data_IF_622543485264
#
_entry.id   IF_622543485264
#
_cell.length_a   1.000
_cell.length_b   1.000
_cell.length_c   1.000
_cell.angle_alpha   90.00
_cell.angle_beta   90.00
_cell.angle_gamma   90.00
#
_symmetry.space_group_name_H-M   'P 1'
#
loop_
_entity.id
_entity.type
_entity.pdbx_description
1 polymer ?
#
# COMPACT_ATOMS: atom_id res chain seq x y z
N UNK A 1 -2.30 0.81 32.53
CA UNK A 1 -1.70 0.14 31.05
C UNK A 1 -0.94 1.89 30.58
N UNK A 2 0.22 0.99 30.23
CA UNK A 2 1.10 2.43 29.59
C UNK A 2 0.51 1.66 28.35
N UNK A 3 -0.22 2.95 27.74
CA UNK A 3 -0.43 2.46 26.15
C UNK A 3 1.40 2.89 25.26
N UNK A 4 1.70 2.38 24.75
CA UNK A 4 3.16 2.30 24.31
C UNK A 4 2.98 2.59 23.15
N UNK A 5 3.29 4.25 22.28
CA UNK A 5 2.63 5.17 21.60
C UNK A 5 3.95 4.41 20.30
N UNK A 6 3.77 3.41 19.72
CA UNK A 6 4.51 3.13 18.78
C UNK A 6 4.73 4.06 17.54
N UNK A 7 5.88 4.82 17.30
CA UNK A 7 6.26 5.52 15.86
C UNK A 7 5.80 4.87 14.63
N UNK A 8 5.38 5.33 13.54
CA UNK A 8 4.44 4.48 12.53
C UNK A 8 5.25 5.03 11.34
N UNK A 9 5.25 4.03 10.44
CA UNK A 9 5.56 4.86 9.05
C UNK A 9 3.69 4.58 7.95
N UNK A 10 2.90 5.06 7.62
CA UNK A 10 1.75 4.53 6.69
C UNK A 10 1.98 4.36 5.34
N UNK A 11 1.67 3.00 5.23
CA UNK A 11 3.06 2.58 3.46
C UNK A 11 1.47 3.08 2.32
N UNK A 12 0.33 3.13 2.80
CA UNK A 12 -0.63 3.33 2.04
C UNK A 12 -2.12 4.13 2.39
N UNK A 13 -1.23 5.72 1.78
CA UNK A 13 -2.39 6.53 1.66
C UNK A 13 -3.25 6.95 0.84
N UNK A 14 -4.22 7.50 0.50
CA UNK A 14 -4.87 7.94 -0.71
C UNK A 14 -5.42 9.46 -0.04
N UNK A 15 -5.36 10.38 -0.95
CA UNK A 15 -5.54 12.05 -1.24
C UNK A 15 -5.58 12.32 -2.15
N UNK A 16 -6.48 13.34 -3.00
CA UNK A 16 -6.35 14.01 -3.39
C UNK A 16 -7.32 15.33 -2.90
N UNK A 17 -7.31 16.58 -4.09
CA UNK A 17 -7.79 17.93 -3.69
C UNK A 17 -9.11 18.04 -4.97
N UNK A 18 -9.39 16.87 -5.24
CA UNK A 18 -10.67 16.67 -6.91
C UNK A 18 -11.91 16.51 -6.09
N UNK A 19 -13.15 17.08 -6.84
CA UNK A 19 -14.27 16.64 -6.56
C UNK A 19 -14.94 15.44 -6.94
N UNK A 20 -13.83 14.74 -8.16
CA UNK A 20 -14.33 13.17 -8.82
C UNK A 20 -13.50 12.64 -8.21
N UNK A 21 -12.74 13.07 -7.20
CA UNK A 21 -12.38 11.35 -6.43
C UNK A 21 -13.30 10.17 -6.08
N UNK A 22 -12.99 9.09 -6.09
CA UNK A 22 -13.74 8.29 -6.30
C UNK A 22 -14.15 7.41 -4.87
N UNK A 23 -13.03 7.42 -3.70
CA UNK A 23 -13.00 7.42 -2.54
C UNK A 23 -13.73 8.35 -1.70
N UNK A 24 -13.95 9.36 -1.93
CA UNK A 24 -14.79 10.84 -1.05
C UNK A 24 -16.18 10.45 -0.46
N UNK A 25 -16.78 9.35 -1.01
CA UNK A 25 -17.97 8.33 -0.52
C UNK A 25 -17.10 7.10 0.81
N UNK A 26 -15.90 6.48 0.53
CA UNK A 26 -15.58 5.93 1.79
C UNK A 26 -15.43 6.86 2.29
N UNK A 27 -14.71 7.71 2.34
CA UNK A 27 -14.24 8.82 3.43
C UNK A 27 -15.65 9.28 4.31
N UNK A 28 -16.49 10.11 3.30
CA UNK A 28 -17.60 10.13 4.43
C UNK A 28 -17.98 8.88 5.00
N UNK A 29 -17.77 7.67 4.58
CA UNK A 29 -18.41 6.44 5.36
C UNK A 29 -17.88 6.82 6.70
N UNK A 30 -16.31 6.95 6.96
CA UNK A 30 -15.80 6.42 7.83
C UNK A 30 -15.39 7.97 8.52
N UNK A 31 -16.67 9.07 8.45
CA UNK A 31 -16.57 10.19 8.75
C UNK A 31 -15.54 11.34 8.95
N UNK A 32 -14.34 10.86 8.14
CA UNK A 32 -13.55 11.60 7.35
C UNK A 32 -13.64 12.82 6.73
N UNK A 33 -13.18 13.94 6.84
CA UNK A 33 -13.52 15.28 5.91
C UNK A 33 -12.25 15.11 4.56
N UNK A 34 -11.62 14.22 4.50
CA UNK A 34 -11.00 14.03 3.37
C UNK A 34 -10.24 14.84 3.15
N UNK A 35 -9.31 15.92 3.94
CA UNK A 35 -8.85 16.60 3.49
C UNK A 35 -7.30 16.33 4.04
N UNK A 36 -5.97 17.13 3.67
CA UNK A 36 -4.68 17.41 3.52
C UNK A 36 -4.64 17.58 5.43
N UNK A 37 -5.44 18.52 6.11
CA UNK A 37 -5.32 19.25 7.37
C UNK A 37 -6.17 17.95 8.31
N UNK A 38 -6.85 16.92 7.93
CA UNK A 38 -7.53 16.15 8.53
C UNK A 38 -6.23 14.92 8.95
N UNK A 39 -5.86 14.62 7.36
CA UNK A 39 -4.70 13.33 7.58
C UNK A 39 -4.02 13.65 8.55
N UNK A 40 -3.36 15.02 8.15
CA UNK A 40 -2.28 15.41 9.66
C UNK A 40 -2.51 15.10 10.55
N UNK A 41 -3.60 15.09 10.94
CA UNK A 41 -4.22 15.31 12.49
C UNK A 41 -4.47 13.94 12.83
N UNK A 42 -4.92 12.87 11.77
CA UNK A 42 -4.92 11.60 12.31
C UNK A 42 -3.76 11.15 12.21
N UNK A 43 -2.79 11.29 11.99
CA UNK A 43 -1.30 11.14 11.54
C UNK A 43 -0.83 11.52 12.83
N UNK A 44 -0.51 12.24 13.70
CA UNK A 44 -0.25 12.82 14.83
C UNK A 44 -0.74 12.40 15.79
N UNK A 45 -1.98 12.33 15.52
CA UNK A 45 -2.92 11.85 17.00
C UNK A 45 -2.72 9.88 17.23
N UNK A 46 -2.10 9.35 15.64
CA UNK A 46 -1.42 8.05 15.70
C UNK A 46 -0.19 7.93 15.88
N UNK A 47 0.36 8.70 16.17
CA UNK A 47 2.37 8.85 15.99
C UNK A 47 2.73 8.29 14.77
N UNK A 48 2.02 8.67 13.47
CA UNK A 48 2.40 8.19 11.97
C UNK A 48 3.40 9.39 12.10
N UNK A 49 4.68 9.33 11.27
CA UNK A 49 5.26 10.63 11.38
C UNK A 49 5.88 10.58 9.74
N UNK A 50 5.82 9.80 8.83
CA UNK A 50 5.70 9.70 7.62
C UNK A 50 4.32 8.77 6.90
N UNK A 51 3.84 9.26 5.76
CA UNK A 51 3.22 8.24 4.87
C UNK A 51 3.51 8.36 3.20
N UNK A 52 2.97 7.27 2.78
CA UNK A 52 3.38 6.87 1.41
C UNK A 52 2.09 7.68 0.98
N UNK A 53 1.71 8.78 0.02
CA UNK A 53 0.95 9.18 -1.02
C UNK A 53 0.51 8.49 -2.11
N UNK A 54 -0.20 7.99 -2.42
CA UNK A 54 -0.75 6.79 -3.46
C UNK A 54 -2.05 7.79 -4.51
N UNK A 55 -2.04 7.70 -5.76
CA UNK A 55 -3.08 8.28 -6.49
C UNK A 55 -4.36 7.73 -5.98
N UNK A 56 -5.50 8.12 -6.09
CA UNK A 56 -6.79 7.75 -5.56
C UNK A 56 -7.44 7.64 -7.13
N UNK A 57 -8.53 6.90 -7.27
CA UNK A 57 -9.12 6.49 -8.60
C UNK A 57 -9.68 7.79 -8.52
N UNK A 58 -10.19 8.46 -9.57
CA UNK A 58 -10.75 9.73 -10.04
C UNK A 58 -11.92 9.73 -11.31
N UNK A 59 -12.24 10.39 -12.05
CA UNK A 59 -13.30 10.26 -13.33
C UNK A 59 -12.91 9.04 -13.93
N UNK A 60 -13.84 8.17 -14.69
CA UNK A 60 -13.40 7.33 -15.24
C UNK A 60 -12.57 5.72 -14.63
N UNK A 61 -12.37 5.89 -13.30
CA UNK A 61 -11.21 5.16 -12.14
C UNK A 61 -10.11 5.43 -12.51
N UNK A 62 -9.60 6.46 -13.33
CA UNK A 62 -8.67 6.65 -13.91
C UNK A 62 -7.56 7.09 -12.54
N UNK A 63 -6.66 6.59 -12.05
CA UNK A 63 -5.67 7.57 -10.98
C UNK A 63 -5.36 9.06 -11.23
N UNK A 64 -5.39 9.72 -10.40
CA UNK A 64 -5.33 11.12 -10.07
C UNK A 64 -4.08 11.34 -10.50
N UNK A 65 -4.19 12.23 -11.53
CA UNK A 65 -2.70 12.67 -12.61
C UNK A 65 -1.54 12.84 -11.43
N UNK A 66 -0.48 12.31 -12.16
CA UNK A 66 0.73 12.26 -10.81
C UNK A 66 1.55 13.70 -10.31
N UNK A 67 1.50 14.76 -10.94
CA UNK A 67 1.68 15.84 -11.01
C UNK A 67 0.74 16.37 -9.75
N UNK A 68 -0.28 16.20 -9.42
CA UNK A 68 -1.40 16.64 -8.61
C UNK A 68 -0.96 15.57 -6.75
N UNK A 69 -0.10 14.62 -7.52
CA UNK A 69 0.27 13.92 -5.83
C UNK A 69 1.80 14.62 -5.68
N UNK A 70 2.35 14.65 -6.02
CA UNK A 70 3.86 15.41 -6.48
C UNK A 70 3.22 17.06 -5.68
N UNK A 71 2.33 17.68 -5.85
CA UNK A 71 1.97 18.77 -5.50
C UNK A 71 1.54 18.54 -4.10
N UNK A 72 0.64 17.70 -4.29
CA UNK A 72 0.27 17.06 -2.30
C UNK A 72 1.46 16.78 -1.66
N UNK A 73 2.12 15.97 -1.98
CA UNK A 73 3.11 15.74 -1.47
C UNK A 73 4.48 16.97 -0.70
N UNK A 74 4.39 18.14 -1.76
CA UNK A 74 5.45 19.67 -1.54
C UNK A 74 4.32 20.31 -0.41
N UNK A 75 2.90 19.97 -0.35
CA UNK A 75 1.89 20.96 0.60
C UNK A 75 2.27 20.20 1.91
N UNK A 76 2.53 18.99 2.04
CA UNK A 76 2.53 18.25 3.67
C UNK A 76 3.69 18.63 3.86
N UNK A 77 4.75 19.54 3.18
CA UNK A 77 5.88 19.90 4.20
C UNK A 77 6.92 18.50 4.68
N UNK A 78 6.82 17.07 4.14
CA UNK A 78 7.80 16.55 4.42
C UNK A 78 6.67 15.23 4.96
N UNK A 79 5.87 15.43 5.00
CA UNK A 79 4.94 14.13 5.73
C UNK A 79 4.89 13.00 4.96
N UNK A 80 3.89 13.71 4.06
CA UNK A 80 3.60 12.55 3.23
C UNK A 80 4.91 12.44 1.71
N UNK A 81 4.75 11.43 1.54
CA UNK A 81 6.17 10.98 0.62
C UNK A 81 5.14 10.52 -0.97
N UNK A 82 5.21 11.02 -2.31
CA UNK A 82 4.74 10.40 -3.47
C UNK A 82 5.01 9.06 -3.74
N UNK A 83 4.19 8.01 -4.24
CA UNK A 83 4.63 6.79 -4.82
C UNK A 83 3.25 7.78 -6.65
N UNK A 84 4.02 7.59 -7.71
CA UNK A 84 3.41 7.01 -8.67
C UNK A 84 2.52 5.93 -9.46
N UNK A 85 1.40 6.41 -9.75
CA UNK A 85 0.22 4.96 -10.08
C UNK A 85 0.29 5.11 -11.85
N UNK A 86 0.51 3.91 -12.38
CA UNK A 86 0.76 3.90 -13.69
C UNK A 86 -0.66 3.11 -13.94
N UNK A 87 -0.50 3.78 -15.51
CA UNK A 87 -1.92 3.29 -16.16
C UNK A 87 -1.08 1.95 -16.96
N UNK A 88 -1.89 0.97 -17.97
CA UNK A 88 -1.01 0.34 -18.87
C UNK A 88 -0.80 0.91 -20.04
N UNK A 89 -0.51 1.92 -20.08
CA UNK A 89 0.16 2.83 -21.39
C UNK A 89 1.27 3.43 -21.21
N UNK A 90 2.33 2.80 -22.54
CA UNK A 90 3.78 3.64 -22.76
C UNK A 90 3.91 4.67 -22.55
N UNK A 91 2.91 5.80 -22.68
CA UNK A 91 3.30 7.17 -22.97
C UNK A 91 2.77 7.69 -20.93
N UNK A 92 1.97 6.92 -20.30
CA UNK A 92 1.90 7.03 -18.42
C UNK A 92 3.32 6.73 -18.12
N UNK A 93 3.82 5.65 -18.75
CA UNK A 93 5.17 4.97 -18.08
C UNK A 93 6.19 5.97 -17.90
N UNK A 94 6.35 6.14 -19.38
CA UNK A 94 7.25 7.50 -19.47
C UNK A 94 7.39 8.82 -19.30
N UNK A 95 6.41 9.37 -18.79
CA UNK A 95 5.51 10.67 -18.30
C UNK A 95 6.12 9.99 -16.85
N UNK A 96 5.33 9.22 -15.78
CA UNK A 96 5.70 9.06 -14.77
C UNK A 96 7.57 8.84 -14.71
N UNK A 97 7.94 8.48 -15.14
CA UNK A 97 9.92 8.33 -15.01
C UNK A 97 10.38 9.52 -15.46
N UNK A 98 9.61 10.23 -16.10
CA UNK A 98 9.79 11.75 -16.71
C UNK A 98 9.82 12.42 -15.23
N UNK A 99 8.99 12.28 -14.10
CA UNK A 99 8.76 13.02 -13.15
C UNK A 99 9.61 12.49 -12.07
N UNK A 100 9.57 11.45 -11.79
CA UNK A 100 10.84 10.74 -10.94
C UNK A 100 12.50 11.02 -11.14
N UNK A 101 12.46 11.32 -12.15
CA UNK A 101 14.13 11.65 -12.21
C UNK A 101 14.29 13.28 -11.41
N UNK A 102 13.41 14.17 -11.56
CA UNK A 102 12.93 15.26 -11.35
C UNK A 102 12.25 15.76 -9.62
N UNK A 103 11.71 14.45 -8.74
CA UNK A 103 10.92 15.01 -7.72
C UNK A 103 11.91 13.59 -6.97
N UNK A 104 11.56 13.66 -5.59
CA UNK A 104 11.49 12.64 -5.12
C UNK A 104 10.83 11.54 -4.69
N UNK A 105 10.43 10.60 -5.21
CA UNK A 105 9.78 9.51 -5.53
C UNK A 105 10.03 8.23 -4.66
N UNK A 106 8.81 7.79 -4.14
CA UNK A 106 9.09 6.46 -3.13
C UNK A 106 8.63 5.04 -3.64
N UNK A 107 8.28 5.45 -4.62
CA UNK A 107 7.42 4.08 -5.39
C UNK A 107 6.26 4.42 -6.66
N UNK A 108 6.52 3.05 -6.94
CA UNK A 108 5.49 3.45 -8.44
C UNK A 108 4.21 2.24 -8.02
N UNK A 109 2.73 2.48 -8.22
CA UNK A 109 1.63 1.65 -8.03
C UNK A 109 1.17 1.53 -9.47
N UNK A 110 1.09 0.01 -9.61
CA UNK A 110 0.12 -0.88 -10.36
C UNK A 110 -0.81 -1.04 -9.66
N UNK A 111 -2.13 -0.98 -10.63
CA UNK A 111 -3.32 -1.42 -10.30
C UNK A 111 -4.09 -2.74 -11.05
N UNK A 112 -3.35 -3.67 -10.76
CA UNK A 112 -3.57 -5.08 -10.93
C UNK A 112 -5.09 -5.76 -11.01
N UNK A 113 -5.98 -6.29 -11.87
CA UNK A 113 -7.29 -6.58 -11.49
C UNK A 113 -8.17 -5.37 -11.76
N UNK A 114 -7.90 -4.15 -11.69
CA UNK A 114 -8.57 -2.99 -12.00
C UNK A 114 -8.06 -3.05 -13.50
N UNK A 115 -6.79 -2.57 -13.56
CA UNK A 115 -5.96 -2.71 -15.06
C UNK A 115 -6.09 -4.64 -15.05
N UNK A 116 -6.56 -4.85 -16.59
CA UNK A 116 -6.93 -6.37 -16.95
C UNK A 116 -5.48 -6.69 -17.19
N UNK A 117 -4.11 -6.61 -16.60
CA UNK A 117 -2.73 -6.83 -16.61
C UNK A 117 -2.36 -7.70 -16.19
N UNK A 118 -1.36 -8.23 -16.41
CA UNK A 118 -0.16 -9.01 -15.47
C UNK A 118 1.19 -8.35 -15.22
N UNK A 119 1.88 -8.55 -14.01
CA UNK A 119 2.67 -7.98 -13.24
C UNK A 119 4.01 -7.86 -14.25
N UNK A 120 4.22 -9.23 -15.14
CA UNK A 120 5.19 -9.64 -15.96
C UNK A 120 5.10 -9.44 -17.79
N UNK A 121 4.33 -8.00 -17.50
CA UNK A 121 3.92 -7.69 -19.34
C UNK A 121 4.84 -6.64 -19.78
N UNK A 122 5.52 -6.79 -20.74
CA UNK A 122 6.29 -6.60 -21.31
C UNK A 122 6.55 -5.11 -21.03
N UNK A 123 5.37 -4.84 -21.14
CA UNK A 123 5.28 -2.99 -21.13
C UNK A 123 5.82 -2.59 -20.22
N UNK A 124 6.02 -3.14 -18.94
CA UNK A 124 6.47 -2.24 -17.16
C UNK A 124 8.27 -2.86 -17.61
N UNK A 125 8.72 -3.33 -18.32
CA UNK A 125 10.08 -3.90 -18.20
C UNK A 125 11.00 -2.22 -18.65
N UNK A 126 11.01 -1.01 -18.65
CA UNK A 126 11.45 -0.23 -18.59
C UNK A 126 11.32 0.68 -17.47
N UNK A 127 10.18 0.59 -16.50
CA UNK A 127 10.44 0.82 -15.31
C UNK A 127 10.70 -0.26 -14.14
N UNK A 128 10.83 -1.33 -14.54
CA UNK A 128 11.59 -2.28 -13.77
C UNK A 128 12.87 -2.15 -14.15
N UNK A 129 13.75 -1.73 -14.87
CA UNK A 129 14.91 -1.35 -15.38
C UNK A 129 15.31 -0.33 -14.26
N UNK A 130 14.57 0.35 -14.75
CA UNK A 130 14.48 2.02 -13.59
C UNK A 130 14.56 1.78 -12.40
N UNK A 131 13.66 0.86 -11.69
CA UNK A 131 13.24 0.69 -10.11
C UNK A 131 14.58 -0.08 -9.75
N UNK A 132 14.91 -0.84 -10.51
CA UNK A 132 15.69 -1.70 -9.94
C UNK A 132 17.50 -0.76 -10.02
N UNK A 133 17.81 0.15 -10.74
CA UNK A 133 18.98 0.75 -10.97
C UNK A 133 18.73 1.87 -9.76
N UNK A 134 17.64 2.57 -9.68
CA UNK A 134 17.36 3.73 -8.62
C UNK A 134 16.95 2.85 -7.05
N UNK A 135 16.76 1.09 -6.84
CA UNK A 135 16.30 0.51 -5.87
C UNK A 135 14.86 1.44 -5.36
N UNK A 136 14.08 1.59 -6.22
CA UNK A 136 12.74 2.72 -5.92
C UNK A 136 11.91 1.09 -5.70
N UNK A 137 11.03 0.37 -4.55
CA UNK A 137 10.13 -0.51 -4.83
C UNK A 137 8.67 0.05 -5.85
N UNK A 138 8.50 -1.58 -6.71
CA UNK A 138 7.11 -1.36 -6.76
C UNK A 138 6.44 -1.96 -6.53
N UNK A 139 4.84 -0.94 -6.05
CA UNK A 139 3.24 -1.53 -5.05
C UNK A 139 2.61 -2.04 -6.51
N UNK A 140 2.23 -3.21 -5.79
CA UNK A 140 1.05 -3.91 -6.57
C UNK A 140 -0.21 -3.36 -6.05
N UNK A 141 -1.21 -3.38 -6.44
CA UNK A 141 -2.44 -3.71 -5.56
C UNK A 141 -2.86 -5.49 -5.96
N UNK A 142 -3.15 -5.92 -5.05
CA UNK A 142 -3.19 -7.28 -4.69
C UNK A 142 -4.86 -7.76 -4.03
N UNK A 143 -5.15 -8.65 -4.41
CA UNK A 143 -6.77 -9.79 -3.54
C UNK A 143 -7.73 -8.84 -4.05
N UNK A 144 -8.85 -8.93 -3.24
CA UNK A 144 -10.23 -8.16 -3.61
C UNK A 144 -9.85 -6.83 -4.49
N UNK A 145 -10.85 -6.49 -5.36
CA UNK A 145 -11.17 -5.72 -6.49
C UNK A 145 -12.50 -5.46 -5.91
N UNK A 146 -12.76 -3.57 -5.14
CA UNK A 146 -13.99 -3.15 -4.72
C UNK A 146 -14.99 -3.07 -6.25
N UNK A 147 -14.48 -3.23 -7.64
CA UNK A 147 -15.16 -2.88 -8.99
C UNK A 147 -15.46 -4.41 -9.10
N UNK A 148 -16.57 -4.35 -9.31
CA UNK A 148 -17.18 -5.80 -10.44
C UNK A 148 -16.60 -5.92 -11.67
N UNK A 149 -16.19 -4.71 -12.22
CA UNK A 149 -15.33 -5.44 -13.79
C UNK A 149 -13.83 -5.44 -12.94
N UNK A 150 -13.66 -5.70 -11.87
CA UNK A 150 -12.47 -5.84 -11.69
C UNK A 150 -12.04 -7.57 -11.76
N UNK A 151 -10.91 -8.10 -12.52
CA UNK A 151 -10.45 -9.31 -12.44
C UNK A 151 -9.66 -10.46 -11.08
N UNK A 152 -10.09 -10.52 -10.42
CA UNK A 152 -9.63 -11.28 -9.46
C UNK A 152 -8.36 -12.06 -9.78
N UNK A 153 -8.37 -12.67 -11.39
CA UNK A 153 -7.18 -13.65 -11.61
C UNK A 153 -5.93 -12.30 -12.08
N UNK A 154 -6.03 -11.28 -12.14
CA UNK A 154 -5.04 -10.56 -12.30
C UNK A 154 -4.54 -9.96 -11.22
N UNK A 155 -5.49 -9.85 -10.35
CA UNK A 155 -4.92 -8.89 -8.66
C UNK A 155 -4.44 -10.29 -7.97
N UNK A 156 -4.40 -11.31 -8.39
CA UNK A 156 -3.87 -12.69 -7.70
C UNK A 156 -2.27 -12.50 -7.47
N UNK A 157 -2.15 -12.53 -5.81
CA UNK A 157 -0.67 -12.94 -5.39
C UNK A 157 0.80 -13.37 -6.24
N UNK A 158 -0.34 -14.48 -6.20
CA UNK A 158 0.47 -15.42 -7.38
C UNK A 158 1.45 -15.00 -8.64
N UNK A 159 0.21 -13.79 -9.43
CA UNK A 159 0.92 -13.27 -10.37
C UNK A 159 2.49 -12.71 -10.09
N UNK A 160 2.86 -12.41 -9.03
CA UNK A 160 4.42 -11.74 -8.18
C UNK A 160 4.90 -12.47 -8.35
N UNK A 161 4.91 -13.96 -8.18
CA UNK A 161 6.09 -14.54 -8.44
C UNK A 161 6.68 -14.97 -9.66
N UNK A 162 5.95 -14.74 -10.97
CA UNK A 162 7.00 -14.95 -11.70
C UNK A 162 7.88 -14.07 -12.10
N UNK A 163 7.05 -12.78 -11.88
CA UNK A 163 7.38 -11.74 -12.03
C UNK A 163 8.79 -11.40 -11.03
N UNK A 164 9.09 -11.31 -9.64
CA UNK A 164 10.09 -12.12 -8.47
C UNK A 164 11.27 -13.09 -9.14
N UNK A 165 10.87 -13.75 -9.85
CA UNK A 165 11.95 -15.10 -10.50
C UNK A 165 12.55 -13.99 -11.64
N UNK A 166 11.52 -13.49 -12.60
CA UNK A 166 12.61 -12.93 -13.32
C UNK A 166 13.08 -11.51 -13.26
N UNK A 167 13.05 -10.95 -11.76
CA UNK A 167 13.81 -9.74 -11.87
C UNK A 167 13.81 -9.33 -10.46
N UNK A 168 14.80 -10.36 -10.22
CA UNK A 168 15.49 -10.98 -8.39
C UNK A 168 16.01 -9.34 -8.16
N UNK A 169 16.50 -8.15 -8.42
CA UNK A 169 16.98 -7.10 -8.40
C UNK A 169 15.78 -5.70 -7.56
N UNK A 170 13.83 -6.62 -8.14
CA UNK A 170 13.30 -5.68 -8.36
C UNK A 170 12.43 -5.68 -6.45
N UNK A 171 12.28 -4.77 -5.97
CA UNK A 171 11.46 -4.74 -4.85
C UNK A 171 10.07 -4.61 -5.00
N UNK A 172 9.61 -5.83 -4.98
CA UNK A 172 7.97 -5.67 -5.25
C UNK A 172 7.27 -5.55 -3.68
N UNK A 173 6.86 -4.77 -3.49
CA UNK A 173 5.18 -4.84 -2.56
C UNK A 173 3.72 -5.49 -2.69
N UNK A 174 2.97 -6.42 -2.32
CA UNK A 174 2.04 -6.85 -2.77
C UNK A 174 1.29 -5.90 -1.68
N UNK A 175 0.00 -5.02 -1.71
CA UNK A 175 -0.60 -4.31 -0.76
C UNK A 175 -1.82 -5.00 -0.67
N UNK A 176 -1.88 -4.61 0.57
CA UNK A 176 -3.34 -5.16 0.90
C UNK A 176 -2.96 -7.07 1.68
N UNK A 177 -2.23 -7.43 1.93
CA UNK A 177 -1.67 -8.85 1.90
C UNK A 177 -2.13 -9.89 0.95
N UNK A 178 -2.30 -9.26 -0.48
CA UNK A 178 -3.24 -10.28 -0.98
C UNK A 178 -4.50 -10.78 -0.93
N UNK A 179 -5.24 -10.15 0.09
CA UNK A 179 -6.57 -10.45 1.04
C UNK A 179 -7.29 -10.98 -0.15
N UNK A 180 -8.48 -11.98 0.02
CA UNK A 180 -8.38 -12.71 0.50
C UNK A 180 -7.47 -13.98 1.01
N UNK A 181 -6.47 -13.62 -0.34
CA UNK A 181 -4.81 -15.30 -0.46
C UNK A 181 -4.00 -15.26 0.21
N UNK A 182 -3.95 -14.41 2.04
CA UNK A 182 -3.09 -14.45 2.82
C UNK A 182 -2.28 -15.39 2.64
N UNK A 183 -2.55 -16.43 2.87
CA UNK A 183 -1.56 -17.57 2.48
C UNK A 183 -0.36 -17.27 1.33
N UNK A 184 -0.58 -17.63 0.32
CA UNK A 184 -0.09 -17.28 -0.84
C UNK A 184 0.94 -16.28 -1.24
N UNK A 185 -0.06 -15.21 -0.47
CA UNK A 185 1.27 -13.98 -0.30
C UNK A 185 2.37 -14.20 0.90
N UNK A 186 1.90 -14.88 2.15
CA UNK A 186 2.91 -15.45 2.84
C UNK A 186 4.27 -16.43 2.05
N UNK A 187 3.49 -17.38 0.86
CA UNK A 187 4.29 -18.38 0.67
C UNK A 187 5.18 -17.62 -0.43
N UNK A 188 5.02 -16.49 -1.05
CA UNK A 188 5.43 -15.86 -2.04
C UNK A 188 7.16 -14.51 -1.37
N UNK A 189 6.16 -14.21 -0.08
CA UNK A 189 7.29 -13.49 0.82
C UNK A 189 8.34 -14.74 1.18
N UNK A 190 8.03 -15.70 1.94
CA UNK A 190 8.89 -16.69 2.08
C UNK A 190 9.99 -17.32 0.99
N UNK A 191 9.53 -17.49 -0.21
CA UNK A 191 9.95 -17.69 -1.59
C UNK A 191 10.78 -16.67 -1.68
N UNK A 192 10.57 -15.12 -1.84
CA UNK A 192 11.04 -14.15 -2.48
C UNK A 192 11.90 -12.99 -1.48
N UNK A 193 13.35 -12.85 -1.47
CA UNK A 193 13.85 -12.15 -0.60
C UNK A 193 13.28 -10.44 -0.76
N UNK A 194 13.28 -10.54 -2.07
CA UNK A 194 13.03 -8.66 -2.80
C UNK A 194 11.37 -8.41 -2.39
N UNK A 195 11.02 -9.42 -1.74
CA UNK A 195 9.19 -9.45 -1.77
C UNK A 195 8.85 -8.91 -0.56
N UNK A 196 7.94 -7.67 -0.38
CA UNK A 196 7.28 -7.25 0.88
C UNK A 196 5.68 -7.39 0.56
N UNK A 197 4.44 -7.24 1.84
CA UNK A 197 3.23 -6.73 1.54
C UNK A 197 3.25 -6.25 2.67
N UNK A 198 2.68 -5.05 2.38
CA UNK A 198 1.45 -4.34 3.64
C UNK A 198 0.34 -4.89 3.62
N UNK A 199 0.19 -4.36 5.31
CA UNK A 199 -1.53 -4.96 5.85
C UNK A 199 -2.65 -3.78 5.51
N UNK A 200 -2.74 -3.07 4.77
CA UNK A 200 -3.05 -1.88 4.06
C UNK A 200 -4.74 -2.87 3.95
N UNK A 201 -5.96 -1.76 3.93
CA UNK A 201 -7.26 -2.25 2.90
C UNK A 201 -8.08 -3.09 3.64
N UNK A 202 -7.75 -3.86 4.53
CA UNK A 202 -8.35 -5.09 5.62
C UNK A 202 -9.37 -4.92 6.11
N UNK A 203 -10.09 -3.48 6.24
CA UNK A 203 -11.15 -2.77 7.14
C UNK A 203 -11.77 -2.14 6.21
N UNK A 204 -11.97 -2.31 4.98
CA UNK A 204 -12.79 -1.66 3.97
C UNK A 204 -14.64 -1.23 4.03
N UNK A 205 -14.54 -0.20 4.48
CA UNK A 205 -16.26 -0.01 4.76
C UNK A 205 -16.92 0.48 5.68
N UNK A 206 -18.09 0.33 6.35
CA UNK A 206 -18.38 1.01 7.90
C UNK A 206 -17.78 0.17 9.01
N UNK A 207 -17.94 0.74 9.97
CA UNK A 207 -17.50 -0.38 11.29
C UNK A 207 -18.20 -1.03 11.45
N UNK A 208 -19.79 -1.23 11.39
CA UNK A 208 -21.14 -1.75 11.84
C UNK A 208 -20.53 -3.13 10.88
N UNK A 209 -20.31 -3.05 9.97
CA UNK A 209 -19.69 -4.67 9.03
C UNK A 209 -18.96 -5.44 10.03
N UNK A 210 -17.87 -4.45 10.34
CA UNK A 210 -17.30 -5.43 10.95
C UNK A 210 -17.06 -5.79 12.77
N UNK A 211 -17.63 -7.08 12.83
CA UNK A 211 -17.81 -7.71 14.01
C UNK A 211 -16.40 -7.82 14.70
N UNK A 212 -16.19 -8.14 15.79
CA UNK A 212 -15.30 -8.50 16.59
C UNK A 212 -14.32 -9.41 15.97
N UNK A 213 -15.59 -10.48 16.08
CA UNK A 213 -14.99 -11.97 14.81
C UNK A 213 -14.31 -11.71 13.75
N UNK A 214 -14.72 -10.56 13.37
CA UNK A 214 -13.80 -10.35 11.52
C UNK A 214 -12.52 -9.77 12.26
N UNK A 215 -12.41 -8.82 12.92
CA UNK A 215 -11.20 -8.69 13.54
C UNK A 215 -9.93 -9.97 14.07
N UNK A 216 -10.93 -10.49 15.02
CA UNK A 216 -10.25 -11.75 15.35
C UNK A 216 -9.45 -12.65 14.22
N UNK A 217 -10.43 -13.03 13.18
CA UNK A 217 -10.12 -13.59 12.10
C UNK A 217 -9.11 -13.03 10.86
N UNK A 218 -9.01 -11.86 10.96
CA UNK A 218 -7.98 -11.06 10.30
C UNK A 218 -6.30 -10.98 11.24
N UNK A 219 -6.64 -10.48 12.27
CA UNK A 219 -5.61 -10.64 13.18
C UNK A 219 -4.74 -12.55 13.28
N UNK A 220 -5.31 -13.43 13.43
CA UNK A 220 -4.86 -14.40 13.20
C UNK A 220 -4.34 -15.13 11.98
N UNK A 221 -5.41 -14.22 11.18
CA UNK A 221 -4.50 -14.76 10.21
C UNK A 221 -3.63 -14.30 9.10
N UNK A 222 -3.30 -12.97 9.93
CA UNK A 222 -1.83 -12.29 9.50
C UNK A 222 -1.07 -12.76 10.01
N UNK A 223 -1.33 -13.17 11.56
CA UNK A 223 -0.10 -13.57 12.16
C UNK A 223 0.24 -15.09 12.49
N UNK A 224 -0.54 -15.73 11.61
CA UNK A 224 -0.55 -17.30 11.26
C UNK A 224 0.54 -17.22 9.58
N UNK A 225 0.39 -16.39 9.13
CA UNK A 225 0.99 -15.76 7.75
C UNK A 225 2.96 -14.89 8.02
N UNK A 226 2.45 -14.91 9.18
CA UNK A 226 3.85 -14.11 9.37
C UNK A 226 4.36 -15.40 10.12
N UNK A 227 4.04 -16.42 10.92
CA UNK A 227 4.23 -17.34 11.67
C UNK A 227 4.86 -18.59 10.46
N UNK A 228 4.11 -18.27 9.06
CA UNK A 228 5.30 -19.42 7.89
C UNK A 228 5.85 -18.64 7.76
N UNK A 229 5.82 -17.05 7.51
CA UNK A 229 7.02 -16.97 6.60
C UNK A 229 8.74 -16.92 8.09
N UNK A 230 8.19 -16.96 8.85
CA UNK A 230 9.50 -17.10 10.21
C UNK A 230 10.08 -15.77 10.57
N UNK A 231 9.53 -14.68 9.98
CA UNK A 231 10.20 -13.11 10.46
C UNK A 231 9.18 -12.48 10.01
N UNK A 232 9.50 -10.64 10.07
CA UNK A 232 8.55 -10.13 10.36
C UNK A 232 9.67 -8.96 9.19
N UNK A 233 10.17 -9.23 8.74
CA UNK A 233 11.33 -8.27 8.06
C UNK A 233 10.59 -7.75 6.61
N UNK A 234 10.07 -8.25 5.90
CA UNK A 234 9.09 -7.84 4.76
C UNK A 234 7.64 -7.39 5.16
N UNK A 235 7.13 -7.22 5.88
CA UNK A 235 5.77 -6.93 6.19
C UNK A 235 5.59 -5.25 6.91
N UNK A 236 4.97 -4.85 6.19
CA UNK A 236 4.66 -3.23 6.05
C UNK A 236 3.42 -2.87 6.91
N UNK A 237 3.27 -1.96 7.69
CA UNK A 237 2.34 -0.98 7.87
C UNK A 237 1.47 -0.40 7.03
N UNK A 238 0.22 -0.37 6.98
CA UNK A 238 -0.06 0.73 5.60
C UNK A 238 -1.65 0.58 6.23
N UNK A 239 -2.23 1.77 6.18
CA UNK A 239 -4.04 1.88 6.40
C UNK A 239 -4.90 1.78 4.96
N UNK A 240 -4.22 2.07 3.96
CA UNK A 240 -5.54 2.31 2.82
C UNK A 240 -6.35 3.76 3.11
N UNK A 241 -5.81 4.43 3.69
CA UNK A 241 -6.20 5.72 4.07
C UNK A 241 -7.51 6.54 2.76
N UNK A 242 -8.53 6.55 2.50
CA UNK A 242 -9.54 6.83 3.24
C UNK A 242 -10.81 5.42 3.67
N UNK A 243 -9.84 4.48 3.00
CA UNK A 243 -10.84 3.29 2.57
C UNK A 243 -10.99 2.55 4.31
N UNK A 244 -9.91 2.52 4.52
CA UNK A 244 -10.25 1.89 5.85
C UNK A 244 -9.17 2.91 7.02
N UNK A 245 -10.27 2.90 8.78
CA UNK A 245 -9.66 3.50 9.78
C UNK A 245 -8.05 3.49 9.69
N UNK A 246 -7.44 4.18 9.79
CA UNK A 246 -5.90 4.22 10.05
C UNK A 246 -5.60 3.81 11.72
N UNK A 247 -6.67 4.00 12.67
CA UNK A 247 -6.35 3.68 13.96
C UNK A 247 -6.98 2.15 14.03
N UNK A 248 -7.70 1.53 13.20
CA UNK A 248 -8.03 0.60 12.98
C UNK A 248 -7.20 -0.56 12.72
N UNK A 249 -6.72 -0.02 11.73
CA UNK A 249 -5.35 -1.14 11.17
C UNK A 249 -4.50 -0.88 12.17
N UNK A 250 -3.90 -0.09 13.02
CA UNK A 250 -3.14 -0.07 13.71
C UNK A 250 -3.48 -0.63 14.98
N UNK A 251 -4.75 -1.09 15.48
CA UNK A 251 -5.22 -1.86 16.39
C UNK A 251 -4.97 -3.27 16.00
N UNK A 252 -5.18 -3.16 14.83
CA UNK A 252 -4.66 -5.12 14.26
C UNK A 252 -3.48 -5.61 14.27
N UNK A 253 -2.19 -4.17 14.18
CA UNK A 253 -0.57 -4.35 14.38
C UNK A 253 -0.53 -4.39 15.71
N UNK A 254 -1.13 -4.08 16.37
CA UNK A 254 -0.87 -4.14 18.25
C UNK A 254 -1.61 -5.54 18.70
N UNK A 255 -2.61 -6.14 17.81
CA UNK A 255 -3.26 -7.79 18.13
C UNK A 255 -2.44 -8.63 17.49
N UNK A 256 -1.53 -8.08 16.70
CA UNK A 256 -0.87 -9.92 15.98
C UNK A 256 0.01 -10.55 17.60
N UNK A 257 0.26 -11.65 16.77
CA UNK A 257 0.88 -12.83 17.65
C UNK A 257 2.46 -12.63 17.27
N UNK A 258 2.85 -11.59 18.21
CA UNK A 258 4.45 -11.72 17.48
C UNK A 258 4.60 -10.49 18.54
N UNK A 259 6.25 -10.46 18.79
CA UNK A 259 7.13 -9.91 19.58
C UNK A 259 6.86 -8.12 19.34
N UNK A 260 7.12 -7.70 20.37
CA UNK A 260 7.24 -6.06 20.36
C UNK A 260 8.52 -5.85 19.68
N UNK A 261 9.21 -6.24 19.44
CA UNK A 261 11.09 -6.18 18.39
C UNK A 261 10.05 -6.12 16.75
N UNK A 262 9.47 -6.92 16.58
CA UNK A 262 8.91 -7.33 15.43
C UNK A 262 7.61 -6.63 14.99
N UNK A 263 6.42 -6.15 15.74
CA UNK A 263 5.47 -5.10 15.80
C UNK A 263 6.24 -3.66 15.21
N UNK A 264 7.42 -3.37 15.82
CA UNK A 264 8.18 -2.21 15.66
C UNK A 264 9.02 -2.07 14.44
N UNK A 265 9.72 -3.24 13.65
CA UNK A 265 9.64 -3.41 12.40
C UNK A 265 8.38 -3.51 11.43
N UNK A 266 7.30 -3.91 11.63
CA UNK A 266 5.89 -4.15 11.04
C UNK A 266 5.97 -2.20 11.19
N UNK A 267 5.97 -1.56 11.92
CA UNK A 267 4.93 -0.30 11.86
C UNK A 267 5.73 0.70 11.81
N UNK A 268 7.16 0.52 11.42
CA UNK A 268 8.55 1.44 11.51
C UNK A 268 9.60 1.19 10.57
N UNK A 269 10.75 0.40 11.34
CA UNK A 269 11.84 0.03 10.43
C UNK A 269 11.83 -0.56 8.98
N UNK A 270 10.72 -1.50 8.57
CA UNK A 270 10.95 -2.01 7.57
C UNK A 270 10.56 -0.90 6.50
N UNK A 271 9.32 -0.43 6.36
CA UNK A 271 9.40 0.85 5.25
C UNK A 271 10.43 2.07 5.42
N UNK A 272 10.96 2.29 6.50
CA UNK A 272 12.16 3.28 6.80
C UNK A 272 12.95 2.83 6.05
N UNK A 273 13.41 1.40 6.03
CA UNK A 273 14.64 0.98 5.03
C UNK A 273 14.05 0.99 3.49
N UNK A 274 13.00 0.32 3.69
CA UNK A 274 12.42 0.06 2.02
C UNK A 274 12.61 1.66 1.38
N UNK A 275 11.87 2.15 1.99
CA UNK A 275 11.51 3.35 1.13
C UNK A 275 12.75 4.62 1.53
N UNK A 276 13.84 4.32 2.42
CA UNK A 276 15.03 5.45 2.68
C UNK A 276 14.11 6.51 2.92
N UNK A 277 13.05 6.54 3.97
CA UNK A 277 12.75 7.59 4.91
C UNK A 277 13.70 8.31 6.01
#
# INVERSE_FOLDING_TARGET
MITLHYVNIDCHIHLSERDDDKLIPSAKMNGFSYTLDEITRIMKKNNTVAGLLLSPPVSNWRPCPNEEIIALSRKSKGLLFPVLTLENERDSIEAALKIADTNTVKGFKILLGYQHIYPYDHIFNKLYDYCEEKEIPVLFHTGDTASRNGSLRHSHPLNLDELANSRPGLRIVACHFGNPWIMDTAEIIYKHEQLYADISGLFAGKDSIYSSKYFDYMANSISKAIHYIGNCERILFGSDYPISPPDKVLKLAMNLDISAKDRRRILYENAKELFRL
#
